data_IF_954820552814
#
_entry.id   IF_954820552814
#
_cell.length_a   1.000
_cell.length_b   1.000
_cell.length_c   1.000
_cell.angle_alpha   90.00
_cell.angle_beta   90.00
_cell.angle_gamma   90.00
#
_symmetry.space_group_name_H-M   'P 1'
#
loop_
_entity.id
_entity.type
_entity.pdbx_description
1 polymer ?
#
# COMPACT_ATOMS: atom_id res chain seq x y z
N UNK A 1 -10.13 5.72 -12.53
CA UNK A 1 -8.59 6.34 -12.17
C UNK A 1 -9.06 6.10 -10.09
N UNK A 2 -7.69 5.91 -9.82
CA UNK A 2 -7.90 5.77 -8.53
C UNK A 2 -7.99 7.26 -7.41
N UNK A 3 -8.12 7.16 -6.34
CA UNK A 3 -8.33 8.35 -5.71
C UNK A 3 -7.10 8.73 -5.30
N UNK A 4 -6.65 9.72 -4.44
CA UNK A 4 -5.75 9.85 -3.86
C UNK A 4 -5.76 10.53 -2.16
N UNK A 5 -4.67 10.01 -1.20
CA UNK A 5 -4.87 10.29 -0.01
C UNK A 5 -3.69 10.89 0.48
N UNK A 6 -3.67 11.95 1.27
CA UNK A 6 -2.59 12.75 1.57
C UNK A 6 -2.14 11.94 2.92
N UNK A 7 -0.74 11.81 3.16
CA UNK A 7 -0.44 11.51 4.28
C UNK A 7 -0.65 11.85 5.44
N UNK A 8 -1.19 13.27 5.77
CA UNK A 8 -1.82 13.47 6.98
C UNK A 8 -3.26 12.58 7.14
N UNK A 9 -4.00 12.66 6.08
CA UNK A 9 -5.27 11.61 6.41
C UNK A 9 -4.97 10.43 6.33
N UNK A 10 -4.08 9.39 5.53
CA UNK A 10 -4.10 8.19 6.17
C UNK A 10 -3.39 7.92 7.54
N UNK A 11 -2.18 8.83 7.95
CA UNK A 11 -2.17 8.70 9.08
C UNK A 11 -3.26 8.73 10.47
N UNK A 12 -4.00 9.74 10.47
CA UNK A 12 -5.10 9.90 10.68
C UNK A 12 -5.93 8.48 10.90
N UNK A 13 -6.46 8.03 9.52
CA UNK A 13 -7.19 6.77 9.81
C UNK A 13 -6.59 5.97 10.23
N UNK A 14 -5.32 5.42 10.56
CA UNK A 14 -4.58 4.22 10.94
C UNK A 14 -4.60 4.29 11.94
N UNK A 15 -4.42 5.96 12.80
CA UNK A 15 -4.19 5.60 14.31
C UNK A 15 -5.87 5.85 14.76
N UNK A 16 -6.91 6.55 14.28
CA UNK A 16 -8.10 6.22 14.88
C UNK A 16 -8.70 5.48 14.81
N UNK A 17 -8.82 3.56 14.15
CA UNK A 17 -8.99 2.77 13.97
C UNK A 17 -10.18 2.47 12.59
N UNK A 18 -9.92 3.54 11.60
CA UNK A 18 -10.83 3.81 10.13
C UNK A 18 -9.92 3.45 9.23
N UNK A 19 -8.73 1.93 9.80
CA UNK A 19 -7.68 1.54 9.17
C UNK A 19 -8.10 0.91 8.18
N UNK A 20 -7.78 1.69 6.89
CA UNK A 20 -7.66 0.83 5.01
C UNK A 20 -6.67 -0.21 4.97
N UNK A 21 -6.97 -0.71 4.58
CA UNK A 21 -5.46 -2.02 4.00
C UNK A 21 -5.04 -1.35 3.11
N UNK A 22 -3.64 -1.64 3.74
CA UNK A 22 -2.52 -0.81 2.79
C UNK A 22 -1.62 -2.15 2.10
N UNK A 23 -1.26 -1.53 0.94
CA UNK A 23 -0.82 -2.40 0.10
C UNK A 23 0.75 -1.84 -0.97
N UNK A 24 1.89 -2.15 -0.05
CA UNK A 24 2.86 -1.63 -0.75
C UNK A 24 3.42 -2.53 -2.18
N UNK A 25 3.44 -1.21 -3.27
CA UNK A 25 3.59 -2.62 -4.63
C UNK A 25 4.82 -1.69 -5.02
N UNK A 26 6.30 -2.63 -4.31
CA UNK A 26 7.38 -2.95 -4.14
C UNK A 26 7.73 -4.27 -4.65
N UNK A 27 8.59 -4.64 -4.75
CA UNK A 27 9.77 -5.94 -4.75
C UNK A 27 9.99 -6.31 -3.31
N UNK A 28 9.84 -7.57 -2.97
CA UNK A 28 9.87 -8.22 -1.68
C UNK A 28 11.18 -7.52 -0.76
N UNK A 29 12.34 -7.31 -1.42
CA UNK A 29 13.17 -6.73 -0.63
C UNK A 29 13.23 -5.48 -0.13
N UNK A 30 12.35 -4.56 -0.94
CA UNK A 30 11.71 -3.16 -0.03
C UNK A 30 11.23 -3.23 1.09
N UNK A 31 9.64 -4.24 1.22
CA UNK A 31 9.38 -4.76 1.79
C UNK A 31 10.00 -4.98 3.08
N UNK A 32 10.41 -6.09 2.96
CA UNK A 32 11.42 -6.42 4.30
C UNK A 32 12.27 -5.35 5.20
N UNK A 33 12.63 -4.60 4.10
CA UNK A 33 13.30 -3.51 4.92
C UNK A 33 12.77 -2.79 5.47
N UNK A 34 11.85 -1.80 5.08
CA UNK A 34 10.82 -1.35 5.83
C UNK A 34 9.35 -0.93 4.72
N UNK A 35 8.10 -1.06 5.97
CA UNK A 35 6.69 -1.34 5.14
C UNK A 35 6.21 -0.58 6.22
N UNK A 36 4.99 0.30 6.06
CA UNK A 36 3.74 0.83 6.86
C UNK A 36 3.39 -0.43 7.65
N UNK A 37 2.80 0.15 8.75
CA UNK A 37 2.46 -0.90 9.86
C UNK A 37 1.49 -1.22 8.88
N UNK A 38 1.45 -2.85 9.33
CA UNK A 38 0.09 -4.28 8.58
C UNK A 38 0.13 -3.87 7.14
N UNK A 39 1.24 -3.67 6.36
CA UNK A 39 1.26 -3.46 4.66
C UNK A 39 1.03 -4.71 4.27
N UNK A 40 0.60 -5.08 3.10
CA UNK A 40 0.87 -6.08 2.67
C UNK A 40 1.42 -6.40 1.63
N UNK A 41 2.53 -6.70 0.80
CA UNK A 41 3.09 -6.49 0.01
C UNK A 41 2.68 -7.48 -1.58
N UNK A 42 2.91 -5.95 -2.39
CA UNK A 42 1.97 -6.97 -3.78
C UNK A 42 2.40 -6.07 -5.24
N UNK A 43 3.66 -6.63 -5.30
CA UNK A 43 3.86 -6.00 -6.56
C UNK A 43 3.85 -5.58 -7.94
N UNK A 44 3.65 -5.21 -8.83
CA UNK A 44 2.92 -4.99 -10.04
C UNK A 44 2.94 -6.18 -10.75
N UNK A 45 4.29 -7.25 -10.86
CA UNK A 45 4.26 -8.38 -11.57
C UNK A 45 3.59 -9.40 -11.17
N UNK A 46 3.10 -9.46 -9.39
CA UNK A 46 2.09 -10.35 -9.13
C UNK A 46 1.08 -9.96 -8.52
N UNK A 47 0.11 -8.75 -9.11
CA UNK A 47 -0.74 -8.20 -9.03
C UNK A 47 -1.88 -9.45 -9.44
N UNK A 48 -2.34 -10.16 -10.55
CA UNK A 48 -2.92 -11.01 -11.24
C UNK A 48 -3.40 -12.45 -10.09
N UNK A 49 -1.83 -12.73 -9.91
CA UNK A 49 -2.07 -13.85 -9.24
C UNK A 49 -2.55 -13.96 -7.84
N UNK A 50 -1.98 -12.81 -6.97
CA UNK A 50 -1.97 -12.79 -5.71
C UNK A 50 -3.71 -11.83 -5.16
N UNK A 51 -3.89 -10.93 -6.00
CA UNK A 51 -4.89 -10.40 -5.31
C UNK A 51 -5.81 -10.51 -4.79
N UNK A 52 -6.61 -12.03 -5.50
CA UNK A 52 -8.13 -12.33 -4.75
C UNK A 52 -7.67 -13.13 -3.72
N UNK A 53 -6.13 -13.71 -3.25
CA UNK A 53 -5.66 -14.71 -2.06
C UNK A 53 -5.76 -13.66 -1.01
N UNK A 54 -4.75 -12.42 -1.44
CA UNK A 54 -4.32 -11.18 0.13
C UNK A 54 -5.52 -10.24 0.10
N UNK A 55 -6.54 -10.13 -1.03
CA UNK A 55 -7.93 -8.76 -0.86
C UNK A 55 -9.00 -9.92 -1.17
N UNK A 56 -9.65 -10.40 -0.50
CA UNK A 56 -10.60 -10.93 -0.84
C UNK A 56 -11.76 -10.37 -0.75
N UNK A 57 -11.89 -9.64 -0.65
CA UNK A 57 -12.96 -8.51 -0.37
C UNK A 57 -12.64 -7.11 -1.37
N UNK A 58 -13.47 -7.21 -2.50
CA UNK A 58 -13.28 -6.16 -3.22
C UNK A 58 -14.14 -4.76 -3.16
N UNK A 59 -15.17 -4.83 -2.03
CA UNK A 59 -15.60 -3.38 -1.96
C UNK A 59 -14.52 -2.79 -0.50
N UNK A 60 -13.40 -3.45 -0.11
CA UNK A 60 -12.57 -2.78 0.74
C UNK A 60 -11.70 -1.23 0.82
N UNK A 61 -11.71 -0.84 1.28
CA UNK A 61 -11.07 0.57 1.37
C UNK A 61 -9.27 -0.09 1.46
N UNK A 62 -8.73 0.07 0.64
CA UNK A 62 -7.29 0.06 -0.24
C UNK A 62 -6.25 0.95 -0.40
N UNK A 63 -5.37 1.38 0.34
CA UNK A 63 -4.44 2.52 -0.11
C UNK A 63 -3.29 1.46 -0.64
N UNK A 64 -3.06 2.27 -1.47
CA UNK A 64 -1.78 1.45 -2.20
C UNK A 64 -0.57 2.50 -2.09
N UNK A 65 0.17 2.42 -1.97
CA UNK A 65 1.71 3.06 -2.00
C UNK A 65 3.28 2.31 -2.53
N UNK A 66 4.16 3.15 -3.15
CA UNK A 66 5.37 2.52 -3.53
C UNK A 66 6.51 3.89 -2.99
N UNK A 67 7.57 4.04 -3.35
CA UNK A 67 8.59 4.67 -2.86
C UNK A 67 8.50 6.36 -3.00
N UNK A 68 7.57 6.65 -3.85
CA UNK A 68 7.42 8.23 -3.83
C UNK A 68 7.44 8.97 -5.47
N UNK A 69 7.77 7.83 -6.13
CA UNK A 69 7.53 8.51 -7.57
C UNK A 69 6.09 8.07 -8.02
N UNK A 70 5.20 7.58 -7.30
CA UNK A 70 3.99 6.73 -7.77
C UNK A 70 4.18 5.68 -8.89
N UNK A 71 5.24 5.31 -10.09
CA UNK A 71 4.83 4.67 -10.64
C UNK A 71 4.21 3.27 -10.28
N UNK A 72 4.85 2.70 -9.59
CA UNK A 72 4.68 0.92 -9.09
C UNK A 72 2.96 1.05 -8.39
N UNK A 73 2.54 2.01 -7.63
CA UNK A 73 1.44 2.49 -7.01
C UNK A 73 1.00 2.65 -7.53
N UNK A 74 0.72 3.50 -8.73
CA UNK A 74 -0.45 3.49 -9.90
C UNK A 74 -0.61 2.44 -10.62
N UNK A 75 0.36 1.71 -11.19
CA UNK A 75 0.30 0.09 -11.49
C UNK A 75 -0.77 -0.81 -11.30
N UNK A 76 -0.46 -0.88 -9.60
CA UNK A 76 -1.37 -1.69 -8.90
C UNK A 76 -2.84 -1.25 -8.91
N UNK A 77 -2.76 0.23 -8.54
CA UNK A 77 -4.07 0.17 -7.99
C UNK A 77 -4.92 0.21 -9.31
N UNK A 78 -4.44 0.75 -10.31
CA UNK A 78 -5.10 0.72 -11.96
C UNK A 78 -5.43 -1.06 -12.21
N UNK A 79 -4.36 -1.73 -11.79
CA UNK A 79 -4.90 -2.96 -12.00
C UNK A 79 -5.95 -3.56 -11.25
N UNK A 80 -5.93 -3.24 -9.58
CA UNK A 80 -7.02 -3.39 -8.95
C UNK A 80 -7.98 -3.24 -9.09
N UNK A 81 -8.57 -2.26 -9.98
CA UNK A 81 -9.47 -1.54 -10.30
C UNK A 81 -10.22 -2.00 -11.22
N UNK A 82 -8.99 -2.52 -12.29
CA UNK A 82 -9.65 -3.46 -13.69
C UNK A 82 -9.91 -4.57 -12.81
N UNK A 83 -9.69 -4.84 -11.82
CA UNK A 83 -10.60 -6.67 -11.00
C UNK A 83 -11.32 -6.25 -10.45
N UNK A 84 -11.91 -5.43 -10.52
CA UNK A 84 -13.47 -5.19 -9.69
C UNK A 84 -13.32 -4.70 -8.41
N UNK A 85 -11.78 -4.11 -7.90
CA UNK A 85 -11.74 -3.42 -6.49
C UNK A 85 -12.21 -1.86 -6.54
N UNK A 86 -13.45 -1.60 -6.03
CA UNK A 86 -13.99 -0.42 -5.94
C UNK A 86 -13.72 0.78 -5.18
N UNK A 87 -12.69 0.99 -4.23
CA UNK A 87 -12.48 1.85 -3.58
C UNK A 87 -11.18 1.51 -2.99
N UNK A 88 -10.45 2.24 -4.12
CA UNK A 88 -8.80 2.36 -4.09
C UNK A 88 -8.29 3.23 -4.39
N UNK A 89 -7.36 4.22 -3.06
CA UNK A 89 -6.77 4.77 -3.47
C UNK A 89 -4.86 5.02 -3.67
N UNK A 90 -4.13 5.94 -3.93
CA UNK A 90 -2.83 5.89 -3.54
C UNK A 90 -2.50 7.22 -2.82
N UNK A 91 -1.11 6.58 -2.25
CA UNK A 91 -0.97 7.55 -1.49
C UNK A 91 0.36 7.86 -2.14
N UNK A 92 0.52 9.06 -2.80
CA UNK A 92 1.58 9.23 -3.63
C UNK A 92 3.03 9.42 -3.33
N UNK A 93 3.00 9.98 -2.34
CA UNK A 93 4.12 10.33 -1.42
C UNK A 93 5.27 9.36 -0.94
N UNK A 94 4.38 8.21 -0.83
CA UNK A 94 5.07 6.64 -0.61
C UNK A 94 5.73 6.25 0.44
N UNK A 95 6.73 5.46 0.86
CA UNK A 95 7.39 5.18 1.69
C UNK A 95 8.45 6.33 2.02
N UNK A 96 9.28 6.90 1.14
CA UNK A 96 10.01 7.71 1.13
C UNK A 96 9.53 9.46 2.02
N UNK A 97 8.43 9.55 1.53
CA UNK A 97 7.84 10.27 2.76
C UNK A 97 7.35 10.42 3.97
N UNK A 98 6.63 8.97 3.75
CA UNK A 98 6.18 8.76 5.18
C UNK A 98 7.36 8.58 6.06
N UNK A 99 8.36 8.53 5.94
CA UNK A 99 10.26 7.77 6.40
C UNK A 99 10.86 9.01 7.46
N UNK A 100 10.59 10.01 6.18
CA UNK A 100 11.09 11.06 5.88
C UNK A 100 10.10 11.65 7.11
N UNK A 101 9.11 11.98 7.11
CA UNK A 101 8.06 12.51 8.66
C UNK A 101 8.79 11.54 9.84
N UNK A 102 9.14 10.40 9.77
CA UNK A 102 9.55 10.26 10.98
C UNK A 102 8.16 9.21 11.60
N UNK A 103 7.41 8.59 10.51
CA UNK A 103 5.90 8.18 10.73
C UNK A 103 6.81 6.36 11.18
N UNK A 104 5.84 5.96 11.86
CA UNK A 104 6.22 4.68 12.13
C UNK A 104 6.19 3.62 10.98
N UNK A 105 7.42 2.55 10.73
CA UNK A 105 7.21 1.39 9.77
C UNK A 105 7.53 0.24 10.65
N UNK A 106 7.14 -0.96 9.98
CA UNK A 106 7.76 -2.12 10.17
C UNK A 106 8.62 -3.10 9.80
N UNK A 107 9.38 -3.66 10.14
CA UNK A 107 10.34 -4.43 9.05
C UNK A 107 10.40 -6.10 9.42
N UNK A 108 10.45 -6.47 8.15
CA UNK A 108 10.57 -8.48 8.85
C UNK A 108 11.54 -8.54 9.65
N UNK A 109 11.64 -9.13 10.51
CA UNK A 109 12.95 -9.43 10.79
C UNK A 109 13.37 -10.70 10.47
N UNK A 110 14.40 -10.75 9.75
CA UNK A 110 15.27 -11.75 8.82
C UNK A 110 16.32 -12.34 10.19
N UNK A 111 16.51 -12.11 11.29
CA UNK A 111 17.47 -12.49 12.32
C UNK A 111 17.65 -13.79 12.39
N UNK A 112 18.42 -14.86 12.61
CA UNK A 112 18.10 -15.88 12.66
C UNK A 112 18.93 -16.84 13.78
#
# INVERSE_FOLDING_TARGET
MPTRISRQDLYRRITNGDRPILVEALGAGYYTDAHLPGALNLSPAHVDRLAATLLPDRQAHIVVYGTGTGTSSNAVARRLEALGYTAVAVYAGGKEDWVEHGLPVERLDTET
#
